data_IF_314282895207
#
_entry.id   IF_314282895207
#
_cell.length_a   1.000
_cell.length_b   1.000
_cell.length_c   1.000
_cell.angle_alpha   90.00
_cell.angle_beta   90.00
_cell.angle_gamma   90.00
#
_symmetry.space_group_name_H-M   'P 1'
#
loop_
_entity.id
_entity.type
_entity.pdbx_description
1 polymer ?
#
# COMPACT_ATOMS: atom_id res chain seq x y z
N UNK A 1 -18.70 -15.26 28.79
CA UNK A 1 -18.60 -13.72 27.60
C UNK A 1 -17.70 -13.56 26.71
N UNK A 2 -16.32 -14.22 27.21
CA UNK A 2 -15.02 -14.67 26.60
C UNK A 2 -15.28 -15.48 25.13
N UNK A 3 -15.67 -16.55 25.40
CA UNK A 3 -15.46 -17.69 24.12
C UNK A 3 -16.72 -17.23 23.16
N UNK A 4 -17.65 -16.27 23.49
CA UNK A 4 -18.26 -15.79 21.73
C UNK A 4 -17.22 -15.09 21.17
N UNK A 5 -16.40 -14.31 21.70
CA UNK A 5 -15.15 -13.18 20.95
C UNK A 5 -14.56 -13.65 20.29
N UNK A 6 -13.72 -14.90 20.44
CA UNK A 6 -12.82 -16.05 19.85
C UNK A 6 -13.58 -16.68 18.62
N UNK A 7 -14.22 -17.21 19.03
CA UNK A 7 -14.87 -18.05 17.59
C UNK A 7 -15.69 -16.80 16.48
N UNK A 8 -16.02 -15.74 16.85
CA UNK A 8 -16.12 -14.71 16.20
C UNK A 8 -15.16 -14.05 15.14
N UNK A 9 -14.27 -14.46 16.00
CA UNK A 9 -12.77 -13.75 15.28
C UNK A 9 -12.47 -14.27 14.22
N UNK A 10 -12.61 -15.37 14.33
CA UNK A 10 -11.96 -16.25 12.91
C UNK A 10 -12.77 -16.38 11.93
N UNK A 11 -14.10 -16.11 11.72
CA UNK A 11 -15.11 -15.62 10.98
C UNK A 11 -15.29 -14.73 10.24
N UNK A 12 -14.64 -13.64 11.26
CA UNK A 12 -14.62 -12.19 10.95
C UNK A 12 -14.01 -12.00 9.28
N UNK A 13 -14.45 -11.24 8.39
CA UNK A 13 -13.86 -10.81 7.50
C UNK A 13 -13.11 -9.24 7.45
N UNK A 14 -12.03 -9.44 7.40
CA UNK A 14 -11.18 -8.28 7.62
C UNK A 14 -10.69 -7.66 6.20
N UNK A 15 -10.47 -6.46 6.02
CA UNK A 15 -9.70 -5.73 5.21
C UNK A 15 -8.87 -4.83 5.29
N UNK A 16 -7.24 -4.78 4.94
CA UNK A 16 -6.88 -3.52 4.74
C UNK A 16 -7.38 -2.70 4.13
N UNK A 17 -6.72 -1.20 4.39
CA UNK A 17 -6.47 -0.43 3.03
C UNK A 17 -5.44 0.66 3.73
N UNK A 18 -4.71 0.95 2.69
CA UNK A 18 -3.36 1.80 2.67
C UNK A 18 -3.44 2.55 1.83
N UNK A 19 -4.28 3.93 2.62
CA UNK A 19 -4.46 5.26 0.97
C UNK A 19 -3.43 6.06 1.56
N UNK A 20 -3.74 6.63 0.56
CA UNK A 20 -2.37 7.66 0.36
C UNK A 20 -3.09 9.01 0.21
N UNK A 21 -2.27 10.01 1.09
CA UNK A 21 -2.60 11.60 1.07
C UNK A 21 -1.63 12.59 0.25
N UNK A 22 -1.35 13.48 -0.24
CA UNK A 22 -1.00 14.31 -0.81
C UNK A 22 -0.83 15.88 0.21
N UNK A 23 0.23 14.82 0.98
CA UNK A 23 0.39 15.96 2.76
C UNK A 23 0.98 15.34 3.54
N UNK A 24 2.37 15.83 3.88
CA UNK A 24 3.20 15.49 4.39
C UNK A 24 3.58 16.26 5.13
N UNK A 25 3.72 17.57 5.36
CA UNK A 25 4.16 19.03 5.71
C UNK A 25 3.63 19.27 6.79
N UNK A 26 2.07 19.57 6.79
CA UNK A 26 1.29 20.28 7.37
C UNK A 26 0.60 19.13 8.42
N UNK A 27 1.19 18.74 9.51
CA UNK A 27 0.92 17.67 10.70
C UNK A 27 -0.78 18.00 11.38
N UNK A 28 -1.61 19.03 10.96
CA UNK A 28 -2.72 19.17 11.31
C UNK A 28 -3.79 18.96 9.92
N UNK A 29 -3.48 18.80 9.13
CA UNK A 29 -4.63 18.70 7.92
C UNK A 29 -4.46 17.25 8.12
N UNK A 30 -3.06 16.37 7.84
CA UNK A 30 -2.95 15.03 8.21
C UNK A 30 -3.51 14.53 9.60
N UNK A 31 -3.52 15.03 10.52
CA UNK A 31 -4.38 14.55 11.43
C UNK A 31 -5.67 14.51 11.39
N UNK A 32 -6.44 15.90 10.95
CA UNK A 32 -7.81 15.71 10.39
C UNK A 32 -8.04 14.68 9.65
N UNK A 33 -7.58 14.51 8.73
CA UNK A 33 -7.63 12.84 7.96
C UNK A 33 -7.66 11.95 8.70
N UNK A 34 -6.73 11.71 9.48
CA UNK A 34 -7.03 10.26 10.21
C UNK A 34 -8.00 10.18 11.37
N UNK A 35 -8.14 11.32 11.96
CA UNK A 35 -9.52 11.45 12.70
C UNK A 35 -10.42 11.18 11.59
N UNK A 36 -10.86 11.70 10.79
CA UNK A 36 -12.08 11.57 10.08
C UNK A 36 -11.84 9.91 9.54
N UNK A 37 -10.93 9.33 9.67
CA UNK A 37 -10.69 7.79 8.97
C UNK A 37 -11.38 6.93 9.84
N UNK A 38 -11.38 7.26 11.21
CA UNK A 38 -11.34 6.29 12.53
C UNK A 38 -12.52 6.20 13.24
N UNK A 39 -13.37 6.39 12.20
CA UNK A 39 -15.02 5.51 12.30
C UNK A 39 -15.28 4.34 13.19
N UNK A 40 -16.14 4.13 14.06
CA UNK A 40 -16.00 2.60 14.41
C UNK A 40 -16.05 1.60 13.63
N UNK A 41 -15.11 0.59 14.10
CA UNK A 41 -15.08 -0.54 13.55
C UNK A 41 -13.96 -0.38 12.44
N UNK A 42 -13.15 1.03 12.37
CA UNK A 42 -11.65 0.86 11.87
C UNK A 42 -10.69 1.26 12.94
N UNK A 43 -9.54 0.00 12.94
CA UNK A 43 -8.52 0.04 13.25
C UNK A 43 -7.29 0.87 12.79
N UNK A 44 -7.06 1.67 13.29
CA UNK A 44 -5.25 2.64 12.76
C UNK A 44 -4.58 1.75 13.22
N UNK A 45 -3.78 1.13 12.20
CA UNK A 45 -2.08 0.45 12.70
C UNK A 45 -1.08 1.00 12.35
N UNK A 46 -1.02 2.08 11.19
CA UNK A 46 0.25 2.27 11.12
C UNK A 46 0.08 3.98 10.20
N UNK A 47 0.36 5.02 10.84
CA UNK A 47 0.59 6.46 10.10
C UNK A 47 2.21 6.70 10.05
N UNK A 48 2.30 7.25 8.59
CA UNK A 48 3.90 7.71 8.78
C UNK A 48 3.27 8.65 7.59
N UNK A 49 4.48 9.92 7.53
CA UNK A 49 4.05 11.28 6.55
C UNK A 49 5.83 11.15 6.71
N UNK A 50 5.71 11.93 5.14
CA UNK A 50 7.42 12.21 4.52
C UNK A 50 7.35 13.37 3.69
N UNK A 51 8.46 14.17 4.15
CA UNK A 51 8.28 15.31 4.29
C UNK A 51 8.87 16.20 3.02
N UNK A 52 9.69 15.08 2.15
CA UNK A 52 10.34 15.50 1.07
C UNK A 52 9.27 14.68 -0.38
N UNK A 53 8.95 13.73 -0.02
CA UNK A 53 7.54 13.34 -0.84
C UNK A 53 6.72 14.20 -0.91
N UNK A 54 6.07 14.72 0.02
CA UNK A 54 4.90 15.30 0.69
C UNK A 54 3.73 14.65 0.45
N UNK A 55 4.01 13.40 1.52
CA UNK A 55 2.62 12.59 0.99
C UNK A 55 2.66 11.90 2.83
N UNK A 56 1.63 11.40 2.68
CA UNK A 56 0.50 10.71 4.38
C UNK A 56 0.78 9.31 3.55
N UNK A 57 0.86 8.52 4.55
CA UNK A 57 0.16 6.88 4.09
C UNK A 57 -0.19 6.28 5.36
N UNK A 58 -1.92 6.24 5.25
CA UNK A 58 -2.49 5.94 6.65
C UNK A 58 -2.28 3.97 6.31
N UNK A 59 -2.20 3.40 7.25
CA UNK A 59 -2.86 1.81 7.34
C UNK A 59 -3.73 1.82 8.37
N UNK A 60 -4.90 1.23 7.68
CA UNK A 60 -6.16 0.70 8.96
C UNK A 60 -6.42 -0.42 8.70
N UNK A 61 -7.39 -1.20 9.27
CA UNK A 61 -7.90 -2.36 9.18
C UNK A 61 -9.13 -2.41 9.48
N UNK A 62 -10.24 -3.18 9.44
CA UNK A 62 -11.65 -3.62 10.02
C UNK A 62 -12.86 -4.41 9.07
N UNK A 63 -13.83 -4.35 9.51
CA UNK A 63 -14.81 -4.70 8.66
C UNK A 63 -14.74 -4.22 7.30
N UNK A 64 -15.22 -4.68 6.16
CA UNK A 64 -15.55 -4.05 4.42
C UNK A 64 -16.09 -3.15 4.95
N UNK A 65 -17.50 -2.37 5.55
CA UNK A 65 -18.40 -1.60 5.87
C UNK A 65 -17.79 -0.95 6.69
N UNK A 66 -17.12 -0.68 7.66
CA UNK A 66 -16.31 0.51 8.63
C UNK A 66 -15.19 1.05 7.85
N UNK A 67 -14.31 0.37 7.49
CA UNK A 67 -12.99 0.22 6.26
C UNK A 67 -13.89 1.37 5.13
N UNK A 68 -14.79 1.50 4.34
CA UNK A 68 -15.58 1.96 3.13
C UNK A 68 -15.80 3.56 3.33
N UNK A 69 -16.66 3.10 4.76
CA UNK A 69 -17.15 4.78 5.92
C UNK A 69 -15.64 5.53 5.94
N UNK A 70 -14.77 4.99 6.42
CA UNK A 70 -13.52 5.48 7.41
C UNK A 70 -12.79 6.30 6.01
N UNK A 71 -12.76 5.30 4.77
CA UNK A 71 -12.14 5.68 3.52
C UNK A 71 -13.10 7.01 3.21
N UNK A 72 -14.39 7.16 3.24
CA UNK A 72 -14.81 8.25 2.32
C UNK A 72 -14.86 9.36 3.24
N UNK A 73 -15.18 9.16 4.55
CA UNK A 73 -14.91 10.48 5.14
C UNK A 73 -13.49 11.08 5.46
N UNK A 74 -12.59 10.11 5.23
CA UNK A 74 -10.76 10.71 5.05
C UNK A 74 -11.06 11.82 3.67
N UNK A 75 -11.21 11.08 2.88
CA UNK A 75 -11.24 11.36 1.12
C UNK A 75 -12.25 13.04 1.14
N UNK A 76 -12.94 12.74 1.87
CA UNK A 76 -13.86 14.08 1.94
C UNK A 76 -12.61 15.06 2.70
N UNK A 77 -12.55 14.45 3.94
CA UNK A 77 -11.27 15.99 4.92
C UNK A 77 -10.31 16.28 3.62
N UNK A 78 -9.61 15.02 3.35
CA UNK A 78 -8.68 15.64 2.14
C UNK A 78 -9.05 16.47 1.04
N UNK A 79 -10.19 16.11 0.51
CA UNK A 79 -10.57 16.95 -0.41
C UNK A 79 -10.83 18.50 -0.62
N UNK A 80 -11.10 18.66 1.10
CA UNK A 80 -11.67 20.22 1.50
C UNK A 80 -10.52 20.41 1.66
N UNK A 81 -9.37 20.13 2.64
CA UNK A 81 -8.19 20.76 2.75
C UNK A 81 -6.96 20.51 1.67
N UNK A 82 -6.32 19.81 1.30
CA UNK A 82 -5.46 19.58 0.49
C UNK A 82 -5.88 20.01 -1.21
N UNK A 83 -5.44 21.55 -1.28
CA UNK A 83 -5.05 21.95 -2.67
C UNK A 83 -3.81 21.52 -3.56
N UNK A 84 -4.27 20.76 -4.61
CA UNK A 84 -3.16 19.97 -5.30
C UNK A 84 -2.33 21.01 -6.34
N UNK A 85 -3.23 22.60 -6.84
CA UNK A 85 -2.41 23.11 -7.34
C UNK A 85 -0.92 23.92 -6.24
N UNK A 86 -1.52 23.98 -5.23
CA UNK A 86 -0.43 24.26 -4.63
C UNK A 86 0.70 23.02 -3.86
N UNK A 87 0.34 21.48 -4.35
CA UNK A 87 0.76 20.94 -3.16
C UNK A 87 1.92 20.40 -4.27
N UNK A 88 3.19 20.31 -3.86
CA UNK A 88 4.64 19.78 -4.18
C UNK A 88 5.20 18.56 -3.35
N UNK A 89 5.60 17.76 -4.15
CA UNK A 89 6.29 16.26 -3.53
C UNK A 89 6.93 15.46 -4.51
N UNK A 90 8.48 14.83 -4.28
CA UNK A 90 8.87 14.18 -5.33
C UNK A 90 8.17 12.82 -5.38
N UNK A 91 6.86 12.95 -4.94
CA UNK A 91 6.43 11.44 -5.03
C UNK A 91 5.46 11.80 -6.28
N UNK A 92 5.27 11.22 -7.15
CA UNK A 92 3.89 11.01 -7.98
C UNK A 92 2.39 11.33 -7.72
N UNK A 93 1.57 11.79 -8.19
CA UNK A 93 0.51 12.09 -7.43
C UNK A 93 -0.69 12.36 -8.41
N UNK A 94 -2.26 12.09 -8.12
CA UNK A 94 -3.26 12.72 -8.71
C UNK A 94 -3.97 13.21 -8.61
N UNK A 95 -3.75 13.14 -6.90
CA UNK A 95 -5.08 14.12 -5.75
C UNK A 95 -4.59 13.90 -4.38
N UNK A 96 -5.76 15.39 -3.64
CA UNK A 96 -5.61 14.88 -2.30
C UNK A 96 -5.26 13.64 -1.69
N UNK A 97 -6.85 13.01 -2.53
CA UNK A 97 -6.66 11.66 -1.90
C UNK A 97 -5.66 11.06 -3.23
N UNK A 98 -4.75 9.97 -3.23
CA UNK A 98 -4.11 9.71 -4.41
C UNK A 98 -4.73 8.41 -4.73
N UNK A 99 -4.30 7.23 -3.65
CA UNK A 99 -4.70 5.84 -4.10
C UNK A 99 -5.28 5.54 -2.78
N UNK A 100 -6.28 5.03 -3.27
CA UNK A 100 -7.18 3.93 -1.75
C UNK A 100 -7.48 2.82 -2.25
N UNK A 101 -6.34 1.66 -1.97
CA UNK A 101 -6.01 0.30 -1.99
C UNK A 101 -7.52 -0.58 -1.38
N UNK A 102 -8.00 -1.48 -1.53
CA UNK A 102 -8.75 -2.30 -0.69
C UNK A 102 -7.53 -3.66 -0.85
N UNK A 103 -7.46 -4.08 0.36
CA UNK A 103 -6.47 -5.65 0.15
C UNK A 103 -7.22 -6.28 1.24
N UNK A 104 -7.45 -7.54 0.66
CA UNK A 104 -7.91 -8.83 1.35
C UNK A 104 -6.82 -9.34 2.88
N UNK A 105 -7.27 -9.02 4.17
CA UNK A 105 -6.41 -9.83 5.19
C UNK A 105 -6.99 -11.39 5.94
N UNK A 106 -8.60 -11.14 5.70
CA UNK A 106 -9.45 -12.50 6.45
C UNK A 106 -10.21 -12.57 5.58
N UNK A 107 -10.31 -14.06 5.55
CA UNK A 107 -12.11 -14.36 5.13
C UNK A 107 -12.71 -13.55 3.71
N UNK A 108 -12.17 -12.91 2.95
CA UNK A 108 -12.45 -12.31 1.63
C UNK A 108 -11.71 -12.34 0.68
N UNK A 109 -11.96 -12.82 -0.57
CA UNK A 109 -11.01 -12.90 -2.04
C UNK A 109 -10.95 -11.73 -2.17
N UNK A 110 -9.70 -11.59 -3.32
CA UNK A 110 -9.00 -10.54 -4.31
C UNK A 110 -10.78 -9.83 -5.09
N UNK A 111 -11.52 -10.75 -5.38
CA UNK A 111 -12.48 -10.06 -6.69
C UNK A 111 -13.55 -9.72 -5.76
N UNK A 112 -13.53 -9.94 -4.23
CA UNK A 112 -14.62 -9.36 -3.27
C UNK A 112 -13.93 -8.11 -3.23
N UNK A 113 -13.07 -7.63 -2.86
CA UNK A 113 -12.32 -6.12 -2.93
C UNK A 113 -12.64 -5.26 -3.84
N UNK A 114 -12.44 -6.41 -4.98
CA UNK A 114 -12.46 -5.71 -5.88
C UNK A 114 -13.59 -4.69 -6.39
N UNK A 115 -14.89 -5.51 -6.02
CA UNK A 115 -15.88 -4.89 -5.55
C UNK A 115 -16.52 -4.10 -4.56
N UNK A 116 -15.72 -3.68 -3.69
CA UNK A 116 -16.12 -2.82 -2.41
C UNK A 116 -15.29 -1.38 -2.98
N UNK A 117 -13.75 -2.14 -3.60
CA UNK A 117 -13.78 -1.02 -4.60
C UNK A 117 -14.36 -0.09 -5.55
N UNK A 118 -14.93 -0.96 -6.71
CA UNK A 118 -16.11 -0.05 -7.19
C UNK A 118 -17.20 0.33 -6.29
N UNK A 119 -17.76 -0.08 -5.55
CA UNK A 119 -18.53 1.04 -4.83
C UNK A 119 -18.38 1.89 -3.81
N UNK A 120 -17.13 2.12 -3.22
CA UNK A 120 -16.07 2.85 -2.56
C UNK A 120 -16.18 4.10 -4.11
N UNK A 121 -15.43 3.90 -4.96
CA UNK A 121 -15.14 4.71 -5.92
C UNK A 121 -16.64 5.37 -6.69
N UNK A 122 -17.46 5.11 -6.84
CA UNK A 122 -19.15 5.24 -6.98
C UNK A 122 -19.67 6.23 -6.42
N UNK A 123 -19.48 5.72 -5.69
CA UNK A 123 -19.55 6.91 -3.70
C UNK A 123 -18.79 8.23 -3.57
N UNK A 124 -17.60 8.10 -4.05
CA UNK A 124 -16.89 9.16 -4.30
C UNK A 124 -16.81 10.12 -5.37
N UNK A 125 -17.16 9.50 -6.61
CA UNK A 125 -17.45 10.34 -7.46
C UNK A 125 -18.95 10.70 -7.42
N UNK A 126 -19.93 10.11 -7.16
CA UNK A 126 -21.34 10.45 -6.79
C UNK A 126 -21.27 11.70 -6.13
N UNK A 127 -20.96 11.74 -4.86
CA UNK A 127 -21.10 12.27 -3.38
C UNK A 127 -19.94 13.44 -3.43
N UNK A 128 -18.68 13.18 -3.84
CA UNK A 128 -17.81 14.46 -3.75
C UNK A 128 -17.57 14.56 -5.34
N UNK A 129 -18.12 14.53 -6.21
CA UNK A 129 -18.05 15.35 -7.75
C UNK A 129 -16.81 15.06 -8.12
N UNK A 130 -15.59 13.97 -7.63
CA UNK A 130 -14.16 13.81 -7.63
C UNK A 130 -14.03 12.87 -9.03
N UNK A 131 -13.17 12.79 -10.31
CA UNK A 131 -12.91 12.02 -10.85
C UNK A 131 -12.42 10.90 -10.21
N UNK A 132 -12.59 9.16 -10.56
CA UNK A 132 -12.34 8.08 -9.57
C UNK A 132 -11.79 7.14 -10.62
N UNK A 133 -10.78 7.08 -10.98
CA UNK A 133 -10.02 5.81 -11.67
C UNK A 133 -10.01 4.42 -10.69
N UNK A 134 -10.40 3.23 -11.53
CA UNK A 134 -10.50 1.72 -10.80
C UNK A 134 -8.99 1.40 -11.06
N UNK A 135 -8.08 0.73 -10.42
CA UNK A 135 -6.94 0.23 -11.04
C UNK A 135 -6.37 -1.09 -10.44
N UNK A 136 -6.04 -2.08 -11.07
CA UNK A 136 -5.49 -3.19 -10.16
C UNK A 136 -6.36 -4.68 -10.63
N UNK A 137 -6.88 -5.37 -9.55
CA UNK A 137 -7.77 -5.97 -9.61
C UNK A 137 -9.58 -5.15 -10.27
N UNK A 138 -9.81 -3.95 -9.65
CA UNK A 138 -10.62 -3.29 -9.90
C UNK A 138 -10.77 -2.44 -11.30
N UNK A 139 -9.32 -2.76 -11.87
CA UNK A 139 -9.61 -1.78 -13.49
C UNK A 139 -10.12 -2.02 -14.40
N UNK A 140 -11.18 -1.60 -14.87
CA UNK A 140 -12.29 -1.74 -15.93
C UNK A 140 -12.16 -1.78 -17.05
N UNK A 141 -10.31 -1.41 -17.40
CA UNK A 141 -9.55 -1.09 -18.65
C UNK A 141 -8.15 -1.62 -18.07
N UNK A 142 -7.80 -2.39 -19.65
CA UNK A 142 -6.40 -2.74 -19.48
C UNK A 142 -5.14 -1.73 -18.91
N UNK A 143 -5.12 -0.83 -19.76
CA UNK A 143 -4.32 0.28 -19.51
C UNK A 143 -4.11 0.90 -18.05
N UNK A 144 -5.36 0.52 -17.40
CA UNK A 144 -5.31 1.24 -15.86
C UNK A 144 -4.79 0.05 -14.91
N UNK A 145 -4.37 -1.19 -15.41
CA UNK A 145 -3.94 -2.13 -14.09
C UNK A 145 -3.24 -1.57 -13.29
N UNK A 146 -2.03 -0.79 -13.99
CA UNK A 146 -0.94 -0.19 -12.91
C UNK A 146 -0.86 0.63 -12.78
N UNK A 147 -1.09 1.45 -11.52
CA UNK A 147 -0.97 2.42 -11.31
C UNK A 147 -0.24 3.71 -11.24
N UNK A 148 1.39 3.53 -12.02
CA UNK A 148 1.91 4.18 -12.73
C UNK A 148 1.27 4.71 -14.02
N UNK A 149 0.37 3.71 -14.54
CA UNK A 149 -0.12 4.37 -16.22
C UNK A 149 -1.42 5.26 -15.72
N UNK A 150 -1.67 5.12 -14.77
CA UNK A 150 -3.50 6.08 -13.91
C UNK A 150 -2.47 7.41 -13.60
N UNK A 151 -1.82 7.16 -13.13
CA UNK A 151 -0.93 8.86 -12.63
C UNK A 151 0.49 9.15 -13.77
N UNK A 152 0.15 8.46 -15.04
CA UNK A 152 1.31 8.98 -16.06
C UNK A 152 0.96 10.78 -16.23
N UNK A 153 1.96 11.48 -16.36
CA UNK A 153 1.85 13.15 -16.05
C UNK A 153 1.22 13.58 -15.03
N UNK A 154 0.54 12.87 -13.73
CA UNK A 154 0.77 13.41 -12.69
C UNK A 154 -0.92 14.41 -12.72
N UNK A 155 -1.35 15.32 -11.63
CA UNK A 155 -1.98 16.41 -11.32
C UNK A 155 -2.19 17.06 -12.90
N UNK A 156 -0.83 17.73 -13.08
CA UNK A 156 -1.13 18.80 -13.87
C UNK A 156 -1.33 18.09 -15.69
N UNK A 157 -0.92 17.13 -15.94
CA UNK A 157 -1.02 16.59 -17.52
C UNK A 157 -2.83 16.21 -17.00
N UNK A 158 -3.19 15.62 -16.38
CA UNK A 158 -4.92 15.47 -15.79
C UNK A 158 -5.43 16.33 -16.15
N UNK A 159 -5.23 17.19 -15.74
CA UNK A 159 -6.19 18.91 -16.09
C UNK A 159 -6.51 19.03 -17.55
N UNK A 160 -5.20 19.00 -18.20
CA UNK A 160 -5.30 19.04 -19.74
C UNK A 160 -5.98 17.83 -20.83
N UNK A 161 -5.61 16.91 -19.81
CA UNK A 161 -5.79 15.60 -20.86
C UNK A 161 -7.53 14.85 -19.88
N UNK A 162 -7.88 15.35 -19.04
CA UNK A 162 -9.07 14.38 -18.33
C UNK A 162 -10.39 14.08 -19.33
N UNK A 163 -10.79 15.54 -20.67
CA UNK A 163 -11.36 14.99 -21.71
C UNK A 163 -11.38 14.71 -22.87
N UNK A 164 -10.26 13.74 -22.74
CA UNK A 164 -9.55 12.80 -23.58
C UNK A 164 -10.59 11.15 -23.41
N UNK A 165 -10.96 10.94 -24.36
CA UNK A 165 -11.76 9.88 -24.32
C UNK A 165 -10.57 8.57 -23.41
N UNK A 166 -9.52 8.39 -23.96
CA UNK A 166 -8.91 7.70 -23.05
C UNK A 166 -8.31 7.46 -21.37
N UNK A 167 -9.03 9.01 -21.32
CA UNK A 167 -8.58 9.56 -19.82
C UNK A 167 -9.58 9.65 -19.05
N UNK A 168 -11.06 9.71 -19.59
CA UNK A 168 -12.49 9.81 -18.64
C UNK A 168 -12.38 9.11 -17.49
N UNK A 169 -12.82 9.59 -16.97
CA UNK A 169 -12.60 9.06 -15.26
C UNK A 169 -13.78 7.64 -15.31
N UNK A 170 -13.81 6.92 -14.48
CA UNK A 170 -14.50 5.78 -14.19
C UNK A 170 -15.65 5.89 -13.41
N UNK A 171 -15.69 6.78 -12.34
CA UNK A 171 -16.70 7.22 -11.99
C UNK A 171 -17.00 8.82 -11.92
N UNK A 172 -17.78 9.49 -11.14
CA UNK A 172 -17.53 11.16 -10.95
C UNK A 172 -17.42 11.69 -12.23
N UNK A 173 -17.41 12.88 -12.40
CA UNK A 173 -17.38 14.29 -13.58
C UNK A 173 -16.06 13.93 -14.19
N UNK A 174 -15.59 14.33 -15.43
CA UNK A 174 -14.29 14.22 -16.27
C UNK A 174 -13.91 16.09 -15.83
N UNK A 175 -14.03 16.44 -14.86
CA UNK A 175 -13.23 17.43 -14.63
C UNK A 175 -12.80 17.74 -13.11
N UNK A 176 -11.21 17.69 -13.37
CA UNK A 176 -10.45 18.33 -12.38
C UNK A 176 -10.46 19.58 -11.20
N UNK A 177 -11.14 19.26 -9.95
CA UNK A 177 -11.02 20.28 -9.45
C UNK A 177 -9.69 20.70 -8.34
N UNK A 178 -9.65 21.60 -7.25
CA UNK A 178 -8.17 21.66 -6.73
C UNK A 178 -8.13 20.13 -5.73
N UNK A 179 -8.76 19.31 -5.49
CA UNK A 179 -9.00 17.97 -4.74
C UNK A 179 -7.89 17.07 -5.81
N UNK A 180 -8.04 16.97 -7.07
CA UNK A 180 -7.74 16.30 -8.25
C UNK A 180 -8.54 15.04 -8.42
N UNK A 181 -7.84 13.95 -8.57
CA UNK A 181 -8.59 12.95 -8.84
C UNK A 181 -8.35 11.88 -7.92
N UNK A 182 -9.03 10.72 -7.46
CA UNK A 182 -8.60 9.56 -6.88
C UNK A 182 -8.55 8.15 -7.20
N UNK A 183 -7.55 7.52 -7.39
CA UNK A 183 -7.57 6.19 -7.84
C UNK A 183 -7.96 5.15 -6.57
N UNK A 184 -8.81 4.67 -6.74
CA UNK A 184 -9.47 3.24 -5.89
C UNK A 184 -8.94 2.28 -6.33
N UNK A 185 -8.75 0.77 -6.03
CA UNK A 185 -8.60 -0.18 -6.57
C UNK A 185 -8.38 -1.24 -5.40
N UNK A 186 -8.32 -2.53 -5.96
CA UNK A 186 -7.96 -3.74 -5.31
C UNK A 186 -6.77 -4.85 -5.69
N UNK A 187 -5.86 -5.17 -4.61
CA UNK A 187 -4.51 -5.44 -4.75
C UNK A 187 -4.12 -6.24 -3.63
N UNK A 188 -3.25 -7.43 -4.12
CA UNK A 188 -2.86 -8.67 -2.43
C UNK A 188 -2.08 -7.05 -2.36
N UNK A 189 -1.69 -7.75 -0.60
CA UNK A 189 -0.89 -7.35 0.21
C UNK A 189 0.85 -6.73 -0.79
N UNK A 190 1.52 -5.52 -0.81
CA UNK A 190 2.46 -5.11 -1.08
C UNK A 190 3.26 -4.92 0.07
N UNK A 191 4.52 -4.97 -0.12
CA UNK A 191 5.98 -4.73 1.01
C UNK A 191 6.57 -3.44 0.10
N UNK A 192 6.67 -2.22 1.05
CA UNK A 192 7.35 -1.28 0.42
C UNK A 192 8.59 -0.79 1.56
N UNK A 193 9.48 -1.65 0.16
CA UNK A 193 11.08 -1.76 1.11
C UNK A 193 12.35 -1.00 0.10
N UNK A 194 12.40 0.17 0.65
CA UNK A 194 13.79 0.77 0.51
C UNK A 194 15.12 0.31 0.66
N UNK A 195 15.95 0.43 0.03
CA UNK A 195 17.41 -0.08 0.12
C UNK A 195 18.77 1.06 -0.13
N UNK A 196 19.24 2.03 0.96
CA UNK A 196 20.14 2.65 0.71
C UNK A 196 21.35 2.45 0.17
N UNK A 197 22.04 3.29 -0.48
CA UNK A 197 23.53 2.92 -0.68
C UNK A 197 24.19 4.22 -0.29
N UNK A 198 25.82 3.33 -0.27
CA UNK A 198 26.65 4.39 0.34
C UNK A 198 27.10 4.98 -1.04
N UNK A 199 26.15 6.08 -1.77
CA UNK A 199 26.53 6.95 -2.63
C UNK A 199 25.23 8.04 -2.61
N UNK A 200 25.65 9.09 -3.17
CA UNK A 200 24.82 10.05 -2.98
C UNK A 200 24.32 9.96 -4.96
N UNK A 201 25.39 9.30 -5.78
CA UNK A 201 24.72 9.08 -7.35
C UNK A 201 23.65 7.81 -7.55
N UNK A 202 22.39 8.85 -7.70
CA UNK A 202 21.13 7.99 -8.29
C UNK A 202 20.73 7.68 -9.43
N UNK A 203 22.00 7.55 -9.93
CA UNK A 203 21.98 6.88 -11.36
C UNK A 203 22.41 5.88 -11.27
N UNK A 204 23.77 5.11 -10.07
CA UNK A 204 23.10 3.94 -9.37
C UNK A 204 21.80 3.15 -9.28
N UNK A 205 21.41 4.05 -8.24
CA UNK A 205 20.37 3.20 -7.88
C UNK A 205 19.60 3.60 -9.07
N UNK A 206 19.01 3.93 -9.79
CA UNK A 206 18.09 3.95 -11.26
C UNK A 206 18.34 2.91 -12.05
N UNK A 207 19.63 2.76 -12.20
CA UNK A 207 20.34 1.32 -12.61
C UNK A 207 19.90 -0.08 -12.26
N UNK A 208 20.43 -0.22 -10.98
CA UNK A 208 19.79 -0.90 -10.03
C UNK A 208 18.44 -1.58 -10.24
N UNK A 209 17.54 -0.31 -10.34
CA UNK A 209 16.08 -0.67 -10.00
C UNK A 209 15.40 -0.91 -11.61
N UNK A 210 16.80 -0.79 -12.71
CA UNK A 210 16.11 -1.19 -13.69
C UNK A 210 16.63 -2.93 -14.35
N UNK A 211 17.32 -3.10 -13.44
CA UNK A 211 17.81 -4.78 -13.25
C UNK A 211 16.84 -5.60 -12.58
N UNK A 212 16.44 -4.96 -11.47
CA UNK A 212 15.57 -5.73 -10.59
C UNK A 212 14.10 -5.95 -10.99
N UNK A 213 13.56 -4.94 -11.86
CA UNK A 213 12.23 -4.92 -12.03
C UNK A 213 12.07 -6.11 -12.71
N UNK A 214 10.60 -6.82 -12.53
CA UNK A 214 10.08 -7.58 -13.56
C UNK A 214 9.75 -7.12 -14.81
N UNK A 215 9.38 -6.30 -14.81
CA UNK A 215 9.24 -5.81 -16.03
C UNK A 215 10.14 -5.71 -17.06
N UNK A 216 11.22 -5.57 -16.76
CA UNK A 216 12.49 -5.60 -17.61
C UNK A 216 13.34 -7.01 -17.17
N UNK A 217 13.13 -8.26 -17.09
CA UNK A 217 13.28 -9.32 -16.96
C UNK A 217 13.88 -9.57 -15.37
N UNK A 218 13.65 -8.84 -14.29
CA UNK A 218 14.61 -8.92 -13.30
C UNK A 218 13.88 -10.03 -12.02
N UNK A 219 13.72 -9.57 -11.01
CA UNK A 219 13.10 -10.49 -10.18
C UNK A 219 11.23 -10.70 -10.13
N UNK A 220 10.48 -11.73 -9.96
CA UNK A 220 9.02 -12.01 -10.53
C UNK A 220 8.27 -10.97 -9.14
N UNK A 221 7.72 -10.46 -9.53
CA UNK A 221 6.92 -9.36 -8.85
C UNK A 221 7.03 -8.11 -7.88
N UNK A 222 8.45 -7.96 -8.70
CA UNK A 222 9.73 -6.80 -8.14
C UNK A 222 9.04 -5.34 -9.07
N UNK A 223 8.62 -4.67 -8.44
CA UNK A 223 8.56 -3.11 -9.16
C UNK A 223 9.74 -2.10 -7.85
N UNK A 224 10.34 -1.46 -8.85
CA UNK A 224 11.33 -0.33 -8.16
C UNK A 224 11.92 1.30 -8.76
N UNK A 225 12.12 1.94 -7.82
CA UNK A 225 12.53 3.26 -8.81
C UNK A 225 13.97 3.48 -8.22
N UNK A 226 14.90 4.54 -8.83
CA UNK A 226 15.85 4.90 -8.07
C UNK A 226 15.68 6.61 -8.24
N UNK A 227 15.90 6.99 -6.65
CA UNK A 227 15.59 8.09 -6.05
C UNK A 227 16.54 8.18 -5.28
N UNK A 228 16.95 10.05 -5.08
CA UNK A 228 17.46 10.31 -4.27
C UNK A 228 17.03 11.39 -3.09
N UNK A 229 17.40 10.56 -1.89
CA UNK A 229 16.39 11.04 -0.47
C UNK A 229 17.92 11.37 0.14
N UNK A 230 17.48 12.48 0.92
CA UNK A 230 18.74 13.18 2.00
C UNK A 230 19.92 13.35 1.53
N UNK A 231 20.38 13.38 0.09
CA UNK A 231 21.88 12.84 0.05
C UNK A 231 22.29 11.76 -0.60
N UNK A 232 21.48 11.08 -0.32
CA UNK A 232 21.57 9.36 -0.83
C UNK A 232 20.58 8.59 -1.42
N UNK A 233 21.43 8.16 -2.47
CA UNK A 233 20.47 7.31 -3.55
C UNK A 233 20.07 6.10 -3.04
N UNK A 234 18.60 5.87 -3.17
CA UNK A 234 17.80 4.70 -2.93
C UNK A 234 17.49 4.00 -3.67
N UNK A 235 17.27 2.99 -3.69
CA UNK A 235 16.30 1.86 -4.62
C UNK A 235 15.52 1.54 -3.79
N UNK A 236 13.98 2.22 -4.33
CA UNK A 236 12.68 2.23 -3.33
C UNK A 236 11.77 0.99 -4.46
N UNK A 237 11.18 0.19 -3.32
CA UNK A 237 10.88 -1.20 -4.08
C UNK A 237 9.62 -1.93 -3.67
N UNK A 238 8.58 -2.13 -4.40
CA UNK A 238 7.05 -2.45 -4.20
C UNK A 238 7.28 -3.68 -4.33
N UNK A 239 7.55 -4.92 -3.21
CA UNK A 239 7.34 -6.73 -3.95
C UNK A 239 5.87 -6.33 -3.44
N UNK A 240 5.24 -6.99 -4.58
CA UNK A 240 3.76 -7.38 -4.91
C UNK A 240 3.86 -8.52 -4.24
N UNK A 241 4.49 -9.40 -4.59
CA UNK A 241 4.21 -10.92 -4.01
C UNK A 241 5.43 -11.39 -3.51
N UNK A 242 5.68 -11.62 -1.97
CA UNK A 242 6.74 -11.75 -1.59
C UNK A 242 6.62 -14.14 -1.39
N UNK A 243 5.43 -14.32 -2.06
CA UNK A 243 5.84 -15.39 -1.79
C UNK A 243 6.51 -16.38 -3.10
N UNK A 244 5.99 -15.27 -4.12
CA UNK A 244 7.01 -15.31 -5.46
C UNK A 244 8.88 -15.09 -5.98
N UNK A 245 8.90 -13.86 -4.77
CA UNK A 245 10.11 -13.40 -4.50
C UNK A 245 10.59 -13.01 -3.27
N UNK A 246 11.58 -13.78 -2.32
CA UNK A 246 11.73 -13.56 -0.90
C UNK A 246 12.23 -11.97 -0.77
N UNK A 247 11.94 -11.63 0.49
CA UNK A 247 13.08 -10.19 0.93
C UNK A 247 14.47 -10.81 0.87
N UNK A 248 14.59 -11.79 1.15
CA UNK A 248 15.84 -12.47 1.43
C UNK A 248 16.55 -12.09 -0.13
N UNK A 249 15.83 -12.95 -1.05
CA UNK A 249 16.16 -13.19 -2.30
C UNK A 249 16.40 -11.53 -3.42
N UNK A 250 15.38 -10.81 -2.39
CA UNK A 250 15.31 -9.24 -3.04
C UNK A 250 16.46 -8.46 -2.49
N UNK A 251 17.07 -8.61 -1.07
CA UNK A 251 18.10 -7.49 -0.76
C UNK A 251 19.12 -8.00 -1.08
N UNK A 252 19.30 -9.73 -1.18
CA UNK A 252 20.41 -10.03 -1.83
C UNK A 252 20.90 -9.86 -3.54
N UNK A 253 20.25 -9.72 -4.32
CA UNK A 253 20.43 -9.28 -5.43
C UNK A 253 20.51 -7.49 -5.42
N UNK A 254 20.40 -7.22 -4.61
CA UNK A 254 20.38 -5.29 -4.50
C UNK A 254 21.79 -5.18 -4.23
N UNK A 255 21.99 -5.99 -3.43
CA UNK A 255 23.72 -6.16 -2.65
C UNK A 255 24.26 -6.20 -3.28
N UNK A 256 24.13 -7.50 -4.33
CA UNK A 256 24.98 -8.07 -5.28
C UNK A 256 25.16 -7.03 -6.43
N UNK A 257 24.70 -5.96 -6.46
CA UNK A 257 23.90 -4.96 -7.94
C UNK A 257 24.91 -4.31 -6.77
N UNK A 258 24.61 -3.48 -5.62
CA UNK A 258 25.31 -2.41 -4.93
C UNK A 258 27.11 -2.80 -5.26
N UNK A 259 27.76 -4.02 -5.25
CA UNK A 259 28.97 -4.42 -5.35
C UNK A 259 29.09 -4.11 -6.67
N UNK A 260 28.66 -4.70 -7.87
CA UNK A 260 28.80 -4.34 -8.89
C UNK A 260 29.25 -3.04 -9.69
N UNK A 261 28.29 -2.23 -9.03
CA UNK A 261 28.31 -0.83 -9.13
C UNK A 261 29.48 0.20 -8.37
N UNK A 262 30.04 -0.49 -7.25
CA UNK A 262 31.26 -0.11 -7.06
C UNK A 262 31.12 0.95 -5.55
N UNK A 263 29.57 0.19 -5.27
CA UNK A 263 29.01 0.87 -3.69
C UNK A 263 28.64 -0.50 -2.68
N UNK A 264 27.81 -0.23 -1.92
CA UNK A 264 27.53 -1.15 -0.67
C UNK A 264 26.35 -0.48 -0.29
N UNK A 265 25.24 -1.45 0.19
CA UNK A 265 24.50 -1.18 0.57
C UNK A 265 24.41 -0.63 2.44
N UNK A 266 24.06 0.10 2.49
CA UNK A 266 24.09 0.90 4.26
C UNK A 266 23.57 0.05 5.07
N UNK A 267 21.80 0.15 4.86
CA UNK A 267 20.74 -0.27 5.53
C UNK A 267 19.59 -0.24 4.37
N UNK A 268 18.26 -0.72 4.92
CA UNK A 268 17.07 -0.73 4.59
C UNK A 268 16.12 -0.22 5.40
N UNK A 269 14.56 0.10 4.68
CA UNK A 269 13.78 0.72 5.69
C UNK A 269 12.60 0.28 4.91
N UNK A 270 11.60 -0.11 5.86
CA UNK A 270 10.30 -0.78 5.91
C UNK A 270 9.40 0.98 5.93
N UNK A 271 8.60 0.97 4.83
CA UNK A 271 7.51 2.00 4.82
C UNK A 271 6.62 0.97 5.16
N UNK A 272 5.32 1.43 6.20
CA UNK A 272 4.43 1.44 6.50
C UNK A 272 4.95 -0.18 7.53
N UNK A 273 4.03 -1.53 7.15
CA UNK A 273 3.59 -2.77 8.26
C UNK A 273 4.39 -3.18 6.62
N UNK A 274 4.48 -4.95 7.26
CA UNK A 274 4.55 -6.21 6.22
C UNK A 274 4.23 -7.39 7.03
N UNK A 275 3.11 -8.39 6.04
CA UNK A 275 3.47 -9.05 6.72
C UNK A 275 4.10 -10.25 7.71
N UNK A 276 3.86 -11.00 8.48
CA UNK A 276 5.01 -11.66 9.38
C UNK A 276 5.53 -12.83 8.81
N UNK A 277 4.89 -13.31 7.53
CA UNK A 277 5.25 -14.68 7.23
C UNK A 277 6.51 -14.07 6.02
N UNK A 278 6.39 -13.07 5.53
CA UNK A 278 7.34 -12.41 4.50
C UNK A 278 8.90 -11.72 5.03
N UNK A 279 8.82 -11.53 6.86
CA UNK A 279 9.97 -11.65 7.12
C UNK A 279 10.37 -13.00 8.03
N UNK A 280 9.23 -13.71 8.32
CA UNK A 280 10.16 -14.95 8.81
C UNK A 280 10.32 -15.89 7.59
N UNK A 281 10.01 -15.91 6.57
CA UNK A 281 10.51 -16.52 5.09
C UNK A 281 11.85 -15.94 5.15
N UNK A 282 12.07 -14.99 4.90
CA UNK A 282 13.51 -14.53 4.66
C UNK A 282 14.45 -14.60 5.80
N UNK A 283 14.15 -14.60 7.26
CA UNK A 283 15.00 -15.60 8.19
C UNK A 283 15.32 -16.98 7.99
N UNK A 284 13.89 -17.33 7.65
CA UNK A 284 14.58 -18.95 7.28
C UNK A 284 15.71 -19.26 6.09
N UNK A 285 14.92 -18.39 5.11
CA UNK A 285 16.43 -18.66 4.00
C UNK A 285 17.70 -18.31 4.19
N UNK A 286 17.93 -17.17 5.08
CA UNK A 286 18.93 -16.44 5.64
C UNK A 286 20.09 -17.46 6.27
N UNK A 287 18.88 -18.28 7.36
CA UNK A 287 19.67 -18.96 8.38
C UNK A 287 19.79 -20.46 8.12
N UNK A 288 19.23 -20.50 6.80
CA UNK A 288 19.23 -22.17 6.61
C UNK A 288 18.06 -23.16 7.09
N UNK A 289 17.63 -22.39 7.70
CA UNK A 289 16.64 -23.10 9.03
C UNK A 289 15.44 -24.43 7.99
N UNK A 290 16.21 -25.58 8.12
CA UNK A 290 15.71 -26.45 7.96
C UNK A 290 13.75 -27.33 8.09
N UNK A 291 12.77 -26.82 7.37
CA UNK A 291 11.66 -27.13 7.94
C UNK A 291 10.86 -26.01 9.22
N UNK A 292 11.87 -25.24 9.40
CA UNK A 292 10.84 -23.79 9.94
C UNK A 292 10.11 -23.79 10.03
N UNK A 293 8.55 -23.56 10.75
CA UNK A 293 7.57 -23.24 10.90
C UNK A 293 7.38 -21.94 11.97
N UNK A 294 6.32 -21.34 11.66
CA UNK A 294 5.81 -20.52 12.54
C UNK A 294 5.35 -20.82 14.22
N UNK A 295 5.26 -22.03 14.08
CA UNK A 295 4.48 -22.98 15.58
C UNK A 295 5.97 -23.06 16.38
N UNK A 296 7.33 -22.80 15.67
CA UNK A 296 8.47 -23.17 16.87
C UNK A 296 8.82 -21.70 16.86
N UNK A 297 7.91 -20.85 16.55
CA UNK A 297 8.22 -19.56 17.36
C UNK A 297 7.46 -19.61 18.99
N UNK A 298 8.23 -18.69 19.99
CA UNK A 298 7.08 -19.05 21.41
C UNK A 298 5.44 -18.60 21.14
N UNK A 299 5.47 -17.25 20.44
CA UNK A 299 4.18 -16.63 19.98
C UNK A 299 3.37 -17.68 19.25
N UNK A 300 4.47 -18.24 18.26
CA UNK A 300 3.37 -19.43 17.56
C UNK A 300 2.67 -20.30 18.67
N UNK A 301 3.73 -20.79 18.97
CA UNK A 301 3.34 -22.23 19.86
C UNK A 301 2.52 -22.13 21.12
N UNK A 302 2.33 -20.52 21.60
CA UNK A 302 1.44 -20.04 22.28
C UNK A 302 -0.14 -19.94 21.79
N UNK A 303 -0.02 -19.48 20.68
CA UNK A 303 -1.43 -19.24 19.68
C UNK A 303 -2.08 -20.52 19.85
N UNK A 304 -1.07 -21.68 19.06
CA UNK A 304 -1.84 -22.90 18.78
C UNK A 304 -2.08 -23.53 20.50
N UNK A 305 -1.40 -23.54 21.40
CA UNK A 305 -2.07 -23.85 22.90
C UNK A 305 -3.00 -23.42 23.37
N UNK A 306 -3.06 -21.91 22.99
CA UNK A 306 -4.50 -21.29 23.21
C UNK A 306 -5.70 -22.13 22.91
N UNK A 307 -5.34 -22.20 20.99
CA UNK A 307 -6.33 -22.98 20.46
C UNK A 307 -6.92 -23.95 20.61
N UNK A 308 -6.24 -24.93 21.32
CA UNK A 308 -6.52 -26.29 21.65
C UNK A 308 -7.38 -26.38 22.80
N UNK A 309 -6.89 -25.19 24.03
CA UNK A 309 -7.31 -24.90 25.22
C UNK A 309 -9.30 -24.36 25.20
N UNK A 310 -9.60 -23.56 23.99
CA UNK A 310 -10.37 -23.31 23.56
C UNK A 310 -11.38 -23.82 23.09
N UNK A 311 -10.80 -24.78 22.52
CA UNK A 311 -11.50 -26.46 21.90
C UNK A 311 -12.42 -27.12 22.74
N UNK A 312 -11.04 -27.27 23.97
CA UNK A 312 -11.66 -28.43 24.87
C UNK A 312 -12.44 -27.72 26.21
N UNK A 313 -12.21 -26.30 26.17
CA UNK A 313 -13.58 -25.99 27.03
C UNK A 313 -15.08 -26.26 26.44
N UNK A 314 -14.94 -25.50 24.93
CA UNK A 314 -16.36 -25.72 24.25
C UNK A 314 -17.06 -27.24 24.34
N UNK A 315 -16.30 -28.43 24.41
CA UNK A 315 -16.75 -29.75 24.40
C UNK A 315 -17.06 -30.39 25.44
N UNK A 316 -16.69 -29.60 26.71
CA UNK A 316 -17.24 -29.65 28.20
C UNK A 316 -18.84 -29.24 28.88
N UNK A 317 -19.02 -28.21 27.86
CA UNK A 317 -20.31 -27.44 27.89
C UNK A 317 -21.52 -28.24 27.12
#
# INVERSE_FOLDING_TARGET
MNHLTSSIAESAIIVESVPNFSEGRRPEIVQAIVDAIQVPGVLLLDQSSDWDHNRSVVTIAGSPEAVLEGLFCATTVAAERIDMREQRGEHPRLGATDVVPIVPLQNISLAECAQLATTLGERIGRELQLPVYLYEAAATRAERRLLADVRRGEYERLVQEIDQPNRSPDFGPAQVGPAGAVIVGARNFLIAYNIYLESSDVAIAKAISRRIRERNGGLPAVRAIGLQVHDQAQVSINLVDYQQTSLYQLYGEVDRLAWEYGTVVTHSELIGLMPQAALLAAAVEALKLKGFSADRLIEGALRKAQAVETIRFQATE
#
